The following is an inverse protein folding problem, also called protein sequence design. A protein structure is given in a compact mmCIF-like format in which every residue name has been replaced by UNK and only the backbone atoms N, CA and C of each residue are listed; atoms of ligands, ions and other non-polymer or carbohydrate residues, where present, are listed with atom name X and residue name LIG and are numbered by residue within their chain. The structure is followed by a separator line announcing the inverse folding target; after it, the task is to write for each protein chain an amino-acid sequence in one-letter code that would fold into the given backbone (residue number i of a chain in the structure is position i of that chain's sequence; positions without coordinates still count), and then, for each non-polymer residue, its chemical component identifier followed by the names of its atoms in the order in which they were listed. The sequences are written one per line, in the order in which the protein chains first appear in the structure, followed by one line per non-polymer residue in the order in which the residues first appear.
data_IF_766412532657
#
_entry.id   IF_766412532657
#
_cell.length_a   1.000
_cell.length_b   1.000
_cell.length_c   1.000
_cell.angle_alpha   90.00
_cell.angle_beta   90.00
_cell.angle_gamma   90.00
#
_symmetry.space_group_name_H-M   'P 1'
#
loop_
_entity.id
_entity.type
_entity.pdbx_description
1 polymer ?
#
# COMPACT_ATOMS: atom_id res chain seq x y z
N UNK A 1 -5.61 -11.75 -24.82
CA UNK A 1 -5.87 -12.40 -23.77
C UNK A 1 -5.33 -12.81 -22.54
N UNK A 2 -4.15 -12.71 -22.33
CA UNK A 2 -3.48 -12.56 -21.10
C UNK A 2 -3.00 -11.23 -20.10
N UNK A 3 -3.36 -9.74 -21.06
CA UNK A 3 -3.06 -8.93 -20.61
C UNK A 3 -4.60 -8.82 -19.85
N UNK A 4 -5.60 -9.04 -20.68
CA UNK A 4 -7.07 -8.43 -19.80
C UNK A 4 -7.54 -9.02 -18.73
N UNK A 5 -7.16 -10.66 -18.85
CA UNK A 5 -7.38 -11.28 -17.41
C UNK A 5 -5.87 -10.92 -16.15
N UNK A 6 -5.30 -10.46 -16.49
CA UNK A 6 -4.34 -9.63 -15.34
C UNK A 6 -5.35 -8.62 -15.00
N UNK A 7 -5.35 -7.75 -15.74
CA UNK A 7 -6.55 -6.74 -15.36
C UNK A 7 -7.84 -7.11 -14.46
N UNK A 8 -8.65 -7.38 -15.01
CA UNK A 8 -9.66 -8.31 -14.40
C UNK A 8 -9.24 -8.63 -13.13
N UNK A 9 -8.51 -9.65 -13.18
CA UNK A 9 -7.84 -10.16 -11.85
C UNK A 9 -7.39 -9.20 -10.53
N UNK A 10 -7.04 -7.86 -11.18
CA UNK A 10 -6.52 -7.07 -10.08
C UNK A 10 -8.06 -6.26 -10.09
N UNK A 11 -8.66 -6.06 -11.09
CA UNK A 11 -10.10 -5.57 -10.51
C UNK A 11 -10.74 -6.35 -9.30
N UNK A 12 -10.65 -7.80 -9.67
CA UNK A 12 -11.61 -8.39 -8.54
C UNK A 12 -10.93 -8.62 -7.29
N UNK A 13 -9.51 -8.24 -7.15
CA UNK A 13 -8.16 -8.60 -6.07
C UNK A 13 -9.06 -7.07 -5.29
N UNK A 14 -8.94 -6.00 -5.63
CA UNK A 14 -9.48 -4.78 -5.32
C UNK A 14 -10.75 -4.59 -5.09
N UNK A 15 -11.95 -5.11 -5.31
CA UNK A 15 -13.15 -5.14 -4.85
C UNK A 15 -13.19 -6.39 -4.16
N UNK A 16 -12.52 -7.72 -3.73
CA UNK A 16 -12.57 -8.94 -2.66
C UNK A 16 -11.84 -7.93 -2.12
N UNK A 17 -10.66 -7.23 -1.48
CA UNK A 17 -9.97 -6.52 -0.82
C UNK A 17 -10.72 -5.43 0.06
N UNK A 18 -11.23 -4.72 -0.80
CA UNK A 18 -12.52 -3.67 0.30
C UNK A 18 -13.43 -4.72 0.57
N UNK A 19 -14.37 -5.21 0.43
CA UNK A 19 -15.42 -6.22 0.82
C UNK A 19 -15.29 -6.63 1.60
N UNK A 20 -14.27 -7.42 1.84
CA UNK A 20 -13.35 -8.46 2.96
C UNK A 20 -13.06 -7.10 4.06
N UNK A 21 -12.40 -5.86 4.08
CA UNK A 21 -11.93 -5.16 5.25
C UNK A 21 -13.38 -4.66 5.75
N UNK A 22 -14.17 -3.93 5.02
CA UNK A 22 -15.46 -3.77 5.36
C UNK A 22 -16.44 -4.56 5.82
N UNK A 23 -16.25 -5.51 6.02
CA UNK A 23 -17.01 -6.81 6.69
C UNK A 23 -15.84 -7.10 7.95
N UNK A 24 -14.78 -6.71 8.06
CA UNK A 24 -14.07 -6.61 9.29
C UNK A 24 -14.01 -5.39 10.14
N UNK A 25 -14.25 -4.61 9.49
CA UNK A 25 -14.63 -3.19 10.38
C UNK A 25 -15.68 -2.77 10.94
N UNK A 26 -16.89 -3.52 10.61
CA UNK A 26 -18.00 -3.26 10.70
C UNK A 26 -18.37 -1.87 10.04
N UNK A 27 -17.77 -1.36 8.94
CA UNK A 27 -18.15 -0.48 8.37
C UNK A 27 -19.65 0.04 8.36
N UNK A 28 -20.30 1.45 8.16
CA UNK A 28 -21.65 1.71 8.20
C UNK A 28 -22.14 1.64 6.58
N UNK A 29 -23.52 1.21 6.12
CA UNK A 29 -23.43 1.35 4.66
C UNK A 29 -23.38 2.20 3.97
N UNK A 30 -23.43 3.53 4.28
CA UNK A 30 -22.86 4.58 3.99
C UNK A 30 -21.61 4.88 3.11
N UNK A 31 -20.85 4.13 4.17
CA UNK A 31 -19.47 4.44 3.87
C UNK A 31 -18.69 3.34 2.48
N UNK A 32 -19.42 2.38 2.72
CA UNK A 32 -19.42 1.39 1.20
C UNK A 32 -19.59 1.80 0.32
N UNK A 33 -20.04 3.02 0.11
CA UNK A 33 -20.89 3.73 -1.18
C UNK A 33 -19.17 4.50 -1.72
N UNK A 34 -18.25 5.29 -0.12
CA UNK A 34 -17.48 5.73 -0.87
C UNK A 34 -16.05 5.00 -0.71
N UNK A 35 -16.13 3.80 -0.32
CA UNK A 35 -15.69 2.59 -0.60
C UNK A 35 -15.25 1.98 -2.23
N UNK A 36 -16.40 1.44 -2.85
CA UNK A 36 -16.96 1.90 -3.96
C UNK A 36 -16.08 2.51 -4.86
N UNK A 37 -16.25 4.27 -4.95
CA UNK A 37 -15.80 5.31 -5.32
C UNK A 37 -14.35 4.97 -5.34
N UNK A 38 -14.19 4.89 -4.04
CA UNK A 38 -12.45 4.53 -4.06
C UNK A 38 -11.61 3.73 -4.85
N UNK A 39 -12.51 2.61 -5.11
CA UNK A 39 -12.16 1.58 -5.64
C UNK A 39 -11.63 1.61 -7.11
N UNK A 40 -12.79 2.28 -7.30
CA UNK A 40 -13.07 2.69 -9.05
C UNK A 40 -12.10 3.78 -9.29
N UNK A 41 -11.94 4.96 -8.50
CA UNK A 41 -10.82 5.91 -8.85
C UNK A 41 -9.79 5.16 -8.60
N UNK A 42 -9.55 4.20 -8.13
CA UNK A 42 -7.83 3.78 -7.59
C UNK A 42 -7.52 2.69 -8.52
N UNK A 43 -8.24 2.13 -9.14
CA UNK A 43 -8.35 1.39 -10.58
C UNK A 43 -8.20 2.12 -11.72
N UNK A 44 -8.93 3.23 -12.09
CA UNK A 44 -8.78 4.05 -13.02
C UNK A 44 -7.27 4.59 -13.38
N UNK A 45 -6.86 5.18 -11.91
CA UNK A 45 -5.53 5.71 -11.84
C UNK A 45 -4.45 4.64 -12.25
N UNK A 46 -4.52 3.50 -11.41
CA UNK A 46 -3.66 2.08 -11.74
C UNK A 46 -3.37 1.91 -13.15
N UNK A 47 -5.05 1.35 -14.13
CA UNK A 47 -4.90 1.60 -15.73
C UNK A 47 -4.35 2.62 -16.17
N UNK A 48 -4.42 3.53 -15.77
CA UNK A 48 -3.69 4.90 -16.22
C UNK A 48 -2.02 4.67 -16.30
N UNK A 49 -1.67 4.03 -15.27
CA UNK A 49 -0.42 4.29 -15.35
C UNK A 49 0.12 3.32 -15.81
N UNK A 50 -0.44 1.94 -15.53
CA UNK A 50 0.01 1.08 -16.24
C UNK A 50 0.55 0.65 -17.93
N UNK A 51 -0.72 1.92 -17.87
CA UNK A 51 -0.91 1.97 -19.79
C UNK A 51 0.22 3.04 -20.07
N UNK A 52 0.36 4.08 -19.31
CA UNK A 52 1.80 5.05 -19.57
C UNK A 52 3.32 4.32 -19.64
N UNK A 53 3.24 3.77 -18.65
CA UNK A 53 4.36 2.39 -18.49
C UNK A 53 4.33 1.89 -19.77
N UNK A 54 3.86 1.24 -20.03
CA UNK A 54 3.99 0.69 -21.45
C UNK A 54 4.42 1.38 -22.33
N UNK A 55 3.47 2.52 -22.89
CA UNK A 55 3.84 3.66 -24.19
C UNK A 55 5.39 4.40 -23.85
N UNK A 56 5.87 4.57 -22.48
CA UNK A 56 7.20 4.69 -22.54
C UNK A 56 8.36 3.76 -22.55
N UNK A 57 7.76 2.31 -22.20
CA UNK A 57 8.58 1.35 -22.52
C UNK A 57 8.77 0.41 -23.27
N UNK A 58 7.60 1.29 -24.54
CA UNK A 58 7.79 0.81 -25.26
C UNK A 58 9.40 -0.06 -26.67
N UNK A 59 10.35 1.00 -26.41
CA UNK A 59 11.36 0.74 -26.63
C UNK A 59 12.06 -0.62 -25.75
N UNK A 60 11.38 -1.12 -24.94
CA UNK A 60 12.11 -2.31 -24.37
C UNK A 60 11.71 -3.71 -24.02
N UNK A 61 11.81 -4.44 -24.92
CA UNK A 61 11.27 -5.63 -25.44
C UNK A 61 10.71 -6.93 -24.42
N UNK A 62 10.57 -6.62 -23.51
CA UNK A 62 10.54 -7.16 -21.91
C UNK A 62 8.88 -7.14 -21.35
N UNK A 63 8.06 -5.92 -22.18
CA UNK A 63 6.69 -5.60 -21.50
C UNK A 63 5.49 -6.61 -20.78
N UNK A 64 5.83 -8.19 -21.50
CA UNK A 64 4.74 -9.42 -21.76
C UNK A 64 5.05 -9.49 -20.29
N UNK A 65 5.90 -9.64 -19.11
CA UNK A 65 6.16 -10.66 -18.03
C UNK A 65 6.07 -9.86 -16.78
N UNK A 66 5.84 -8.68 -16.82
CA UNK A 66 5.40 -7.42 -15.77
C UNK A 66 4.05 -7.36 -15.19
N UNK A 67 3.22 -7.47 -16.09
CA UNK A 67 1.57 -7.72 -15.68
C UNK A 67 1.61 -8.61 -14.83
N UNK A 68 1.70 -9.68 -15.33
CA UNK A 68 1.36 -11.11 -14.28
C UNK A 68 2.34 -10.93 -13.01
N UNK A 69 3.14 -10.28 -13.30
CA UNK A 69 4.40 -10.26 -12.19
C UNK A 69 3.89 -9.02 -11.64
N UNK A 70 3.77 -7.93 -11.74
CA UNK A 70 2.78 -7.15 -10.92
C UNK A 70 1.44 -7.40 -9.96
N UNK A 71 0.51 -8.02 -11.22
CA UNK A 71 -1.11 -8.48 -9.85
C UNK A 71 -0.47 -9.48 -9.19
N UNK A 72 0.63 -10.67 -9.56
CA UNK A 72 0.76 -11.81 -8.36
C UNK A 72 0.97 -10.94 -6.90
N UNK A 73 2.14 -10.09 -7.49
CA UNK A 73 2.71 -8.86 -6.06
C UNK A 73 1.48 -8.38 -5.78
N UNK A 74 0.80 -7.83 -5.82
CA UNK A 74 -0.26 -7.18 -5.72
C UNK A 74 -1.64 -7.59 -5.17
N UNK A 75 -1.42 -9.09 -5.28
CA UNK A 75 -2.56 -9.56 -4.66
C UNK A 75 -1.76 -10.40 -3.26
N UNK A 76 -0.31 -10.38 -3.28
CA UNK A 76 0.29 -10.51 -2.10
C UNK A 76 0.15 -9.75 -0.88
N UNK A 77 0.17 -7.78 -1.61
CA UNK A 77 -0.14 -6.96 -0.99
C UNK A 77 -1.65 -7.14 -0.43
N UNK A 78 -2.44 -7.63 -1.24
CA UNK A 78 -3.88 -7.57 -0.94
C UNK A 78 -4.10 -8.42 0.71
N UNK A 79 -3.52 -9.83 0.36
CA UNK A 79 -3.51 -10.88 1.67
C UNK A 79 -2.89 -9.79 3.05
N UNK A 80 -1.82 -9.11 2.58
CA UNK A 80 -0.92 -8.59 3.61
C UNK A 80 -1.44 -7.48 4.19
N UNK A 81 -2.58 -6.63 3.52
CA UNK A 81 -3.59 -5.60 4.12
C UNK A 81 -4.69 -6.46 4.45
N UNK A 82 -5.27 -7.76 4.60
CA UNK A 82 -6.52 -7.90 5.15
C UNK A 82 -5.46 -8.31 6.59
N UNK A 83 -4.41 -9.02 6.67
CA UNK A 83 -3.35 -9.34 7.77
C UNK A 83 -3.62 -8.13 9.07
N UNK A 84 -3.07 -7.17 7.93
CA UNK A 84 -3.00 -5.85 8.77
C UNK A 84 -4.11 -5.51 9.57
N UNK A 85 -5.39 -5.58 8.92
CA UNK A 85 -6.34 -5.40 9.52
C UNK A 85 -6.85 -5.84 10.84
N UNK A 86 -6.22 -6.97 11.04
CA UNK A 86 -6.15 -7.77 12.31
C UNK A 86 -5.51 -7.40 13.45
N UNK A 87 -4.24 -6.77 13.00
CA UNK A 87 -3.21 -5.80 13.51
C UNK A 87 -3.43 -5.01 14.32
N UNK A 88 -3.03 -4.95 15.81
CA UNK A 88 -2.63 -3.56 16.03
C UNK A 88 -2.01 -2.22 15.41
N UNK A 89 -2.42 -1.44 15.37
CA UNK A 89 -2.09 0.25 15.13
C UNK A 89 -1.12 -0.01 14.58
N UNK A 90 0.04 0.15 15.71
CA UNK A 90 1.50 0.16 15.50
C UNK A 90 2.40 -0.65 15.11
N UNK A 91 1.73 -2.07 15.04
CA UNK A 91 2.44 -3.43 14.37
C UNK A 91 2.13 -3.58 12.78
N UNK A 92 1.38 -2.76 12.36
CA UNK A 92 1.17 -2.82 10.96
C UNK A 92 1.87 -2.50 9.39
N UNK A 93 2.30 -3.45 8.84
CA UNK A 93 3.61 -3.41 8.25
C UNK A 93 3.89 -2.81 7.09
N UNK A 94 2.83 -1.39 7.32
CA UNK A 94 2.96 -0.22 5.92
C UNK A 94 3.51 -0.21 4.95
N UNK A 95 4.91 -0.36 5.29
CA UNK A 95 6.41 0.24 4.79
C UNK A 95 6.43 -1.35 3.55
N UNK A 96 5.80 -2.58 3.91
CA UNK A 96 5.77 -3.95 2.96
C UNK A 96 5.22 -3.21 1.64
N UNK A 97 4.15 -2.38 1.59
CA UNK A 97 3.40 -2.29 0.20
C UNK A 97 4.21 -1.66 -0.80
N UNK A 98 4.74 -0.22 -0.32
CA UNK A 98 5.16 0.23 -1.54
C UNK A 98 6.82 -0.21 -2.14
N UNK A 99 7.25 -1.06 -0.95
CA UNK A 99 8.77 -1.87 -1.07
C UNK A 99 8.75 -2.86 -2.10
N UNK A 100 7.78 -3.80 -2.09
CA UNK A 100 6.85 -4.83 -2.66
C UNK A 100 6.85 -4.36 -4.00
N UNK A 101 5.57 -3.33 -4.43
CA UNK A 101 5.64 -3.00 -5.86
C UNK A 101 6.73 -2.28 -6.38
N UNK A 102 7.20 -1.57 -5.80
CA UNK A 102 8.60 -0.97 -6.27
C UNK A 102 9.74 -1.69 -7.25
N UNK A 103 9.84 -2.80 -6.28
CA UNK A 103 10.72 -3.75 -6.81
C UNK A 103 10.26 -4.30 -7.88
N UNK A 104 9.01 -4.47 -8.16
CA UNK A 104 8.57 -5.04 -9.54
C UNK A 104 8.10 -3.93 -10.54
N UNK A 105 7.42 -2.70 -10.04
CA UNK A 105 7.27 -1.73 -10.73
C UNK A 105 7.72 -0.57 -10.94
N UNK A 106 7.05 0.52 -11.36
CA UNK A 106 7.35 1.64 -10.90
C UNK A 106 7.33 2.34 -9.83
N UNK A 107 8.00 3.65 -9.40
CA UNK A 107 8.11 4.03 -8.06
C UNK A 107 7.07 4.60 -8.02
N UNK A 108 6.09 5.29 -8.58
CA UNK A 108 4.81 5.69 -8.93
C UNK A 108 3.68 5.02 -8.58
N UNK A 109 3.63 3.64 -9.23
CA UNK A 109 2.70 2.82 -8.86
C UNK A 109 2.76 1.92 -7.59
N UNK A 110 4.59 1.80 -7.17
CA UNK A 110 4.07 1.53 -5.49
C UNK A 110 3.91 2.58 -4.56
N UNK A 111 3.66 4.31 -4.87
CA UNK A 111 3.12 5.07 -4.42
C UNK A 111 1.48 4.54 -4.44
N UNK A 112 0.91 5.25 -5.36
CA UNK A 112 -0.55 5.30 -5.64
C UNK A 112 -1.04 3.99 -5.01
N UNK A 113 -0.26 2.41 -5.38
CA UNK A 113 -0.90 1.64 -4.55
C UNK A 113 -0.84 1.47 -2.78
N UNK A 114 0.31 1.70 -2.47
CA UNK A 114 0.56 1.99 -1.20
C UNK A 114 0.01 2.95 -0.17
N UNK A 115 -0.36 4.07 -0.82
CA UNK A 115 -1.37 4.85 -0.39
C UNK A 115 -3.03 4.52 -0.11
N UNK A 116 -3.38 3.50 -1.61
CA UNK A 116 -4.42 3.34 -1.65
C UNK A 116 -4.62 1.99 -0.16
N UNK A 117 -3.62 1.24 -0.18
CA UNK A 117 -3.94 0.69 1.00
C UNK A 117 -4.06 0.97 2.16
N UNK A 118 -3.11 2.31 2.54
CA UNK A 118 -3.20 2.61 3.99
C UNK A 118 -5.02 3.26 3.77
N UNK A 119 -4.92 4.72 2.81
CA UNK A 119 -6.32 4.86 3.43
C UNK A 119 -7.58 3.88 3.08
N UNK A 120 -7.52 2.88 2.70
CA UNK A 120 -8.44 1.27 3.02
C UNK A 120 -8.62 0.77 3.98
N UNK A 121 -7.62 0.46 5.08
CA UNK A 121 -6.85 0.32 6.20
C UNK A 121 -7.44 1.66 6.97
N UNK A 122 -7.40 2.73 6.99
CA UNK A 122 -7.88 3.88 7.61
C UNK A 122 -9.02 3.79 7.78
N UNK A 123 -10.21 3.81 7.03
CA UNK A 123 -11.17 3.88 6.69
C UNK A 123 -11.97 2.51 7.47
N UNK A 124 -11.30 0.83 6.93
CA UNK A 124 -12.16 0.08 7.80
C UNK A 124 -11.47 0.40 8.88
N UNK A 125 -10.76 0.67 9.51
CA UNK A 125 -10.32 -0.13 11.40
C UNK A 125 -10.28 1.27 12.02
N UNK A 126 -11.36 2.39 11.55
CA UNK A 126 -11.72 3.57 12.64
C UNK A 126 -10.36 4.23 13.07
N UNK A 127 -9.08 4.57 12.03
CA UNK A 127 -8.24 5.33 12.53
C UNK A 127 -8.58 6.87 12.15
N UNK A 128 -7.47 7.55 13.14
CA UNK A 128 -7.61 8.57 13.65
C UNK A 128 -7.13 8.99 12.24
N UNK A 129 -7.22 10.82 11.70
CA UNK A 129 -6.49 11.56 10.78
C UNK A 129 -5.10 11.74 11.23
N UNK A 130 -4.65 11.70 12.37
CA UNK A 130 -3.38 11.66 12.74
C UNK A 130 -2.09 10.20 12.37
N UNK A 131 -3.16 8.96 11.97
CA UNK A 131 -3.04 7.69 12.44
C UNK A 131 -2.80 7.39 10.52
N UNK A 132 -3.69 7.82 9.71
CA UNK A 132 -3.39 8.35 8.14
C UNK A 132 -2.45 8.72 7.74
N UNK A 133 -1.71 9.91 8.49
CA UNK A 133 -0.75 10.95 8.19
C UNK A 133 0.48 10.27 8.44
N UNK A 134 0.31 9.69 9.38
CA UNK A 134 1.92 8.36 9.92
C UNK A 134 1.87 6.85 8.82
N UNK A 135 0.98 6.56 8.46
CA UNK A 135 0.95 5.63 7.65
C UNK A 135 1.20 6.43 6.31
N UNK A 136 0.84 7.04 6.07
CA UNK A 136 1.22 7.56 4.62
C UNK A 136 3.00 8.62 4.51
N UNK A 137 3.12 9.12 5.87
CA UNK A 137 4.99 8.95 5.78
C UNK A 137 5.53 7.93 5.80
N UNK A 138 5.17 6.90 6.14
CA UNK A 138 5.72 5.19 5.79
C UNK A 138 5.93 4.67 4.78
N UNK A 139 4.82 5.08 3.61
CA UNK A 139 4.41 4.80 2.61
C UNK A 139 5.27 5.70 1.61
N UNK A 140 5.74 6.86 2.14
CA UNK A 140 6.72 7.53 1.37
C UNK A 140 8.22 7.40 1.22
N UNK A 141 8.85 6.79 2.27
CA UNK A 141 9.57 6.58 3.04
C UNK A 141 10.33 5.03 2.88
N UNK A 142 9.26 4.05 2.73
CA UNK A 142 8.97 2.88 2.06
C UNK A 142 9.15 2.81 0.49
N UNK A 143 8.62 3.64 -0.32
CA UNK A 143 8.73 3.96 -1.77
C UNK A 143 10.30 4.52 -2.08
N UNK A 144 10.83 5.39 -1.18
CA UNK A 144 12.17 5.93 -1.13
C UNK A 144 13.23 5.10 -1.38
N UNK A 145 13.01 4.35 -0.26
CA UNK A 145 14.02 3.38 0.16
C UNK A 145 13.85 1.97 -0.75
N UNK A 146 12.90 1.85 -1.36
CA UNK A 146 12.50 0.59 -2.33
C UNK A 146 13.25 0.91 -3.72
N UNK A 147 13.52 2.79 -4.05
CA UNK A 147 14.05 3.11 -5.31
C UNK A 147 15.65 2.83 -5.25
N UNK A 148 15.67 3.39 -3.80
CA UNK A 148 17.48 3.42 -3.32
C UNK A 148 18.32 1.97 -3.17
N UNK A 149 16.71 0.75 -2.77
CA UNK A 149 17.47 -0.96 -3.23
C UNK A 149 17.92 -1.02 -4.39
N UNK A 150 16.97 -0.52 -5.24
CA UNK A 150 16.65 -1.02 -6.54
C UNK A 150 18.21 -0.40 -7.66
N UNK A 151 18.43 0.83 -7.24
CA UNK A 151 19.41 1.30 -7.24
C UNK A 151 21.50 0.60 -6.71
N UNK A 152 21.16 -0.61 -6.29
CA UNK A 152 22.22 -1.19 -5.98
C UNK A 152 23.02 -0.45 -4.65
N UNK A 153 22.86 0.73 -3.97
CA UNK A 153 24.26 1.33 -3.34
C UNK A 153 24.12 1.67 -2.14
N UNK A 154 23.16 0.86 -1.32
CA UNK A 154 23.15 0.78 0.25
C UNK A 154 22.54 -0.42 0.61
N UNK A 155 22.49 -0.98 0.21
CA UNK A 155 21.33 -2.43 0.66
C UNK A 155 21.49 -2.66 2.23
N UNK A 156 22.60 -2.60 3.35
CA UNK A 156 22.65 -2.70 4.81
C UNK A 156 22.15 -1.26 5.22
N UNK A 157 22.40 -0.03 4.84
CA UNK A 157 22.07 0.96 5.42
C UNK A 157 20.36 0.88 5.46
N UNK A 158 19.83 0.69 4.30
CA UNK A 158 18.35 0.81 4.09
C UNK A 158 17.61 -0.80 4.75
N UNK A 159 18.17 -1.59 5.10
CA UNK A 159 17.94 -2.24 5.93
C UNK A 159 17.75 -1.88 7.20
N UNK A 160 18.87 -0.96 8.21
CA UNK A 160 18.98 -0.89 9.50
C UNK A 160 18.15 0.84 9.74
N UNK A 161 18.17 1.24 8.29
CA UNK A 161 16.69 2.66 8.34
C UNK A 161 15.71 1.88 8.33
N UNK A 162 14.87 1.01 7.82
CA UNK A 162 13.88 0.42 7.33
C UNK A 162 13.27 -0.14 8.94
N UNK A 163 14.52 -0.90 9.64
CA UNK A 163 14.37 -1.85 10.65
C UNK A 163 13.53 0.09 12.27
N UNK A 164 15.17 0.72 11.89
CA UNK A 164 14.99 1.98 12.73
C UNK A 164 13.65 2.61 12.78
N UNK A 165 12.92 2.91 11.56
CA UNK A 165 11.89 3.50 11.40
C UNK A 165 10.65 2.50 12.18
N UNK A 166 10.61 1.03 12.03
CA UNK A 166 9.84 0.50 12.36
C UNK A 166 9.64 0.05 13.92
N UNK A 167 10.85 0.38 14.67
CA UNK A 167 11.14 1.09 15.94
C UNK A 167 10.64 2.05 16.40
N UNK A 168 10.81 2.91 15.96
CA UNK A 168 11.18 4.40 16.31
C UNK A 168 9.42 4.95 16.60
N UNK A 169 8.51 4.42 14.82
CA UNK A 169 7.07 5.51 15.12
C UNK A 169 6.78 4.53 16.41
N UNK A 170 6.64 3.34 16.27
CA UNK A 170 5.51 2.85 17.52
C UNK A 170 6.27 3.82 18.67
N UNK A 171 7.21 3.85 19.52
CA UNK A 171 7.59 4.47 20.42
C UNK A 171 7.59 6.24 20.40
N UNK A 172 7.58 7.33 19.14
CA UNK A 172 6.98 8.19 19.31
C UNK A 172 5.16 8.35 19.37
N UNK A 173 4.68 7.16 19.10
CA UNK A 173 3.63 7.36 19.40
C UNK A 173 3.20 6.86 20.99
N UNK A 174 3.66 5.78 21.16
CA UNK A 174 3.66 5.42 22.85
C UNK A 174 3.95 7.05 23.44
N UNK A 175 4.99 7.65 23.69
CA UNK A 175 5.56 8.31 24.35
C UNK A 175 4.59 9.93 23.88
N UNK A 176 3.99 10.09 22.79
CA UNK A 176 2.62 11.47 22.39
C UNK A 176 1.79 10.30 23.30
N UNK A 177 1.13 9.59 23.43
CA UNK A 177 -0.67 9.45 24.28
C UNK A 177 0.10 9.43 25.47
N UNK A 178 1.36 9.13 26.20
CA UNK A 178 1.98 9.40 27.37
C UNK A 178 1.50 10.91 28.22
N UNK A 179 2.27 11.60 27.34
CA UNK A 179 2.28 13.30 27.20
C UNK A 179 0.37 14.02 27.13
N UNK A 180 -0.29 12.83 26.44
CA UNK A 180 -1.59 13.38 26.05
C UNK A 180 -3.09 12.58 27.34
N UNK A 181 -2.39 11.95 28.11
CA UNK A 181 -3.15 11.62 29.35
C UNK A 181 -3.00 12.30 30.70
N UNK A 182 -3.46 13.59 30.88
CA UNK A 182 -3.49 14.42 31.94
C UNK A 182 -3.66 13.16 32.89
N UNK A 183 -2.74 13.37 34.04
CA UNK A 183 -2.57 12.66 35.13
C UNK A 183 -3.69 13.08 36.14
N UNK A 184 -4.76 12.67 36.17
CA UNK A 184 -6.24 12.06 37.40
C UNK A 184 -5.85 11.68 38.38
#
# INVERSE_FOLDING_TARGET
MRRVVSLISIFISILALSFVLCLLGDVYPDEWICMGFLDIIFYMLLLFELEYERNTLQLSNNSRTDYLRFTFVFIICSIVCIISGFMPLYSRPVMIFPILLCLIGNEFLAFISGTYFCILLSITVSGDCFELVCELLLVITGAILAKMLKEDKLQICIYLITISMSIVTPGIFLSLIHISEPTR
#
